data_IF_676234611103
#
_entry.id   IF_676234611103
#
_cell.length_a   1.000
_cell.length_b   1.000
_cell.length_c   1.000
_cell.angle_alpha   90.00
_cell.angle_beta   90.00
_cell.angle_gamma   90.00
#
_symmetry.space_group_name_H-M   'P 1'
#
loop_
_entity.id
_entity.type
_entity.pdbx_description
1 polymer ?
#
# COMPACT_ATOMS: atom_id res chain seq x y z
N UNK A 1 36.35 1.68 29.65
CA UNK A 1 35.68 0.41 28.82
C UNK A 1 34.82 -0.84 29.23
N UNK A 2 36.18 -1.31 30.17
CA UNK A 2 35.54 -2.78 30.90
C UNK A 2 34.66 -1.98 32.26
N UNK A 3 34.20 -0.96 32.54
CA UNK A 3 33.25 -0.18 33.53
C UNK A 3 31.22 -0.23 32.61
N UNK A 4 31.60 -0.46 31.14
CA UNK A 4 30.55 -0.72 30.33
C UNK A 4 30.30 -2.25 30.38
N UNK A 5 31.38 -2.64 30.42
CA UNK A 5 30.84 -4.26 29.41
C UNK A 5 30.38 -5.04 31.39
N UNK A 6 30.92 -4.27 32.21
CA UNK A 6 30.78 -4.65 33.61
C UNK A 6 29.18 -3.99 33.80
N UNK A 7 28.77 -3.21 33.46
CA UNK A 7 27.23 -2.75 33.77
C UNK A 7 26.54 -3.57 32.39
N UNK A 8 26.59 -3.76 31.17
CA UNK A 8 26.00 -5.08 30.65
C UNK A 8 25.97 -6.21 30.87
N UNK A 9 26.69 -6.51 31.79
CA UNK A 9 26.54 -7.84 32.37
C UNK A 9 25.92 -7.77 33.18
N UNK A 10 26.04 -6.82 34.29
CA UNK A 10 25.03 -6.90 35.48
C UNK A 10 23.93 -6.24 35.62
N UNK A 11 23.68 -5.74 34.80
CA UNK A 11 22.20 -5.30 34.16
C UNK A 11 21.45 -6.47 33.62
N UNK A 12 20.09 -6.46 34.62
CA UNK A 12 19.02 -7.68 34.03
C UNK A 12 18.41 -6.49 32.70
N UNK A 13 17.61 -7.80 32.13
CA UNK A 13 16.95 -7.19 31.52
C UNK A 13 15.82 -6.28 31.94
N UNK A 14 16.14 -5.48 30.93
CA UNK A 14 15.18 -3.75 31.65
C UNK A 14 13.73 -3.74 30.34
N UNK A 15 13.55 -4.39 29.34
CA UNK A 15 12.83 -4.43 28.43
C UNK A 15 11.48 -5.27 28.98
N UNK A 16 10.52 -4.44 28.75
CA UNK A 16 9.00 -5.50 29.00
C UNK A 16 9.15 -6.41 28.41
N UNK A 17 8.12 -7.72 28.99
CA UNK A 17 8.13 -8.19 27.39
C UNK A 17 7.35 -8.07 26.65
N UNK A 18 7.91 -8.27 25.14
CA UNK A 18 6.87 -7.18 23.85
C UNK A 18 5.25 -7.60 24.55
N UNK A 19 4.83 -7.30 23.81
CA UNK A 19 3.36 -7.38 24.12
C UNK A 19 2.16 -8.46 23.34
N UNK A 20 1.72 -9.17 23.23
CA UNK A 20 0.79 -9.55 22.33
C UNK A 20 1.04 -9.20 21.55
N UNK A 21 1.47 -9.59 20.01
CA UNK A 21 0.72 -8.71 18.66
C UNK A 21 -0.47 -8.60 18.82
N UNK A 22 -1.09 -7.23 18.43
CA UNK A 22 -2.57 -7.45 18.19
C UNK A 22 -2.69 -8.08 16.84
N UNK A 23 -3.30 -9.32 17.05
CA UNK A 23 -3.50 -10.83 16.47
C UNK A 23 -3.36 -10.57 15.12
N UNK A 24 -4.69 -9.52 14.58
CA UNK A 24 -5.26 -9.02 13.90
C UNK A 24 -4.45 -8.18 12.11
N UNK A 25 -3.17 -7.65 12.73
CA UNK A 25 -2.41 -6.88 11.99
C UNK A 25 -1.29 -7.47 11.51
N UNK A 26 -1.04 -8.32 12.41
CA UNK A 26 0.02 -9.24 12.87
C UNK A 26 0.17 -10.89 11.54
N UNK A 27 -1.15 -10.98 12.05
CA UNK A 27 -1.44 -12.38 10.75
C UNK A 27 -1.98 -11.73 9.48
N UNK A 28 -2.40 -10.66 9.38
CA UNK A 28 -2.41 -10.41 7.78
C UNK A 28 -0.83 -10.41 7.00
N UNK A 29 -0.42 -9.37 8.06
CA UNK A 29 1.10 -8.82 7.72
C UNK A 29 2.06 -10.58 7.43
N UNK A 30 1.93 -11.54 7.80
CA UNK A 30 2.95 -12.61 7.88
C UNK A 30 2.37 -13.44 6.61
N UNK A 31 0.85 -13.62 6.62
CA UNK A 31 0.21 -14.07 5.52
C UNK A 31 0.71 -13.53 4.28
N UNK A 32 0.97 -11.84 4.36
CA UNK A 32 0.91 -11.19 3.10
C UNK A 32 2.51 -11.28 2.51
N UNK A 33 3.97 -11.63 3.53
CA UNK A 33 5.30 -11.79 3.60
C UNK A 33 5.03 -13.05 3.02
N UNK A 34 4.28 -13.92 3.47
CA UNK A 34 4.06 -15.66 2.98
C UNK A 34 4.38 -15.43 1.50
N UNK A 35 3.14 -14.74 1.36
CA UNK A 35 2.39 -14.80 -0.21
C UNK A 35 3.61 -14.00 -1.50
N UNK A 36 3.96 -12.95 -0.64
CA UNK A 36 5.20 -12.23 -1.78
C UNK A 36 6.20 -12.88 -1.50
N UNK A 37 7.02 -14.10 -0.78
CA UNK A 37 8.01 -14.87 -0.95
C UNK A 37 7.64 -15.73 -1.91
N UNK A 38 6.54 -16.05 -1.40
CA UNK A 38 6.36 -17.16 -2.91
C UNK A 38 6.44 -16.76 -4.45
N UNK A 39 5.77 -15.85 -4.37
CA UNK A 39 5.42 -15.07 -6.07
C UNK A 39 6.60 -14.35 -6.24
N UNK A 40 7.46 -13.44 -5.73
CA UNK A 40 8.43 -12.80 -6.18
C UNK A 40 9.48 -13.16 -5.95
N UNK A 41 9.98 -14.63 -5.27
CA UNK A 41 10.97 -14.82 -5.31
C UNK A 41 11.65 -14.54 -3.99
N UNK A 42 11.30 -14.55 -2.49
CA UNK A 42 12.35 -13.85 -1.71
C UNK A 42 12.10 -11.89 -1.98
N UNK A 43 12.08 -11.06 -3.29
CA UNK A 43 12.31 -9.77 -3.23
C UNK A 43 11.00 -8.94 -2.72
N UNK A 44 11.23 -7.70 -2.31
CA UNK A 44 10.40 -6.71 -1.72
C UNK A 44 9.10 -6.69 -2.72
N UNK A 45 7.66 -6.62 -2.95
CA UNK A 45 7.01 -6.50 -3.37
C UNK A 45 6.78 -4.51 -3.41
N UNK A 46 6.84 -3.85 -4.71
CA UNK A 46 7.35 -2.61 -4.95
C UNK A 46 5.89 -1.85 -5.36
N UNK A 47 5.75 -1.11 -4.51
CA UNK A 47 4.19 -0.21 -4.61
C UNK A 47 4.83 0.88 -5.18
N UNK A 48 4.23 1.33 -6.13
CA UNK A 48 4.06 2.87 -6.69
C UNK A 48 2.54 3.63 -6.57
N UNK A 49 2.31 4.45 -5.42
CA UNK A 49 1.35 4.99 -4.89
C UNK A 49 1.14 6.50 -6.10
N UNK A 50 0.05 6.77 -6.74
CA UNK A 50 -0.48 7.97 -7.72
C UNK A 50 -1.71 8.70 -6.82
N UNK A 51 -2.02 9.69 -6.52
CA UNK A 51 -3.15 10.92 -6.02
C UNK A 51 -3.37 11.22 -7.50
N UNK A 52 -4.77 10.69 -7.67
CA UNK A 52 -5.66 11.15 -9.17
C UNK A 52 -6.29 12.13 -8.85
N UNK A 53 -6.39 12.77 -7.98
CA UNK A 53 -7.44 13.78 -7.20
C UNK A 53 -8.11 13.67 -5.64
N UNK A 54 -7.30 13.03 -5.03
CA UNK A 54 -8.06 12.41 -4.02
C UNK A 54 -8.05 13.83 -2.60
N UNK A 55 -8.78 13.44 -1.67
CA UNK A 55 -8.95 13.94 -0.31
C UNK A 55 -7.70 14.47 0.43
N UNK A 56 -6.56 13.80 -0.08
CA UNK A 56 -5.48 13.01 1.08
C UNK A 56 -6.40 12.49 2.14
N UNK A 57 -7.09 11.92 1.74
CA UNK A 57 -7.13 10.66 2.80
C UNK A 57 -6.87 9.63 2.95
N UNK A 58 -6.33 8.88 1.72
CA UNK A 58 -6.23 8.12 1.47
C UNK A 58 -4.60 8.05 1.78
N UNK A 59 -4.01 8.88 1.48
CA UNK A 59 -2.76 9.09 1.36
C UNK A 59 -2.01 9.41 3.01
N UNK A 60 -2.81 9.97 4.03
CA UNK A 60 -2.64 9.89 5.51
C UNK A 60 -2.69 8.43 5.99
N UNK A 61 -3.68 7.58 5.16
CA UNK A 61 -3.88 6.34 6.17
C UNK A 61 -2.69 5.02 5.03
N UNK A 62 -1.92 5.71 4.01
CA UNK A 62 -1.07 5.40 3.17
C UNK A 62 0.08 5.41 4.24
N UNK A 63 0.37 6.95 4.23
CA UNK A 63 1.67 7.35 5.15
C UNK A 63 1.44 6.56 6.76
N UNK A 64 0.34 6.51 7.24
CA UNK A 64 0.07 5.45 8.50
C UNK A 64 0.82 3.96 8.43
N UNK A 65 0.96 3.29 6.95
CA UNK A 65 1.39 1.96 6.79
C UNK A 65 3.01 1.94 7.27
N UNK A 66 3.41 3.34 6.94
CA UNK A 66 4.96 3.37 7.04
C UNK A 66 5.03 3.48 8.76
N UNK A 67 4.47 3.52 9.67
CA UNK A 67 4.31 3.81 11.04
C UNK A 67 4.96 2.86 12.18
N UNK A 68 5.40 2.89 13.35
CA UNK A 68 6.40 1.79 14.16
C UNK A 68 5.13 0.96 14.44
N UNK A 69 3.61 1.08 14.26
CA UNK A 69 2.68 0.15 14.38
C UNK A 69 2.42 -0.99 13.37
N UNK A 70 2.05 -0.07 12.05
CA UNK A 70 1.84 -1.05 10.86
C UNK A 70 2.91 -1.67 10.11
N UNK A 71 4.15 -0.97 10.23
CA UNK A 71 5.39 -1.38 9.65
C UNK A 71 5.69 -1.98 8.36
N UNK A 72 4.82 -1.40 7.93
CA UNK A 72 4.85 -2.25 5.91
C UNK A 72 5.62 -3.17 5.84
N UNK A 73 7.41 -2.39 5.77
CA UNK A 73 8.25 -2.56 5.42
C UNK A 73 8.60 -4.14 5.80
N UNK A 74 8.67 -4.35 7.22
CA UNK A 74 8.87 -5.81 7.69
C UNK A 74 8.09 -7.01 6.66
N UNK A 75 6.41 -6.45 6.01
CA UNK A 75 6.04 -7.53 5.95
C UNK A 75 6.84 -7.52 4.34
N UNK A 76 8.02 -6.82 4.18
CA UNK A 76 8.55 -7.51 2.57
C UNK A 76 7.94 -6.27 1.60
N UNK A 77 6.98 -5.21 1.79
CA UNK A 77 7.03 -4.01 0.54
C UNK A 77 7.21 -3.17 0.92
N UNK A 78 7.53 -2.57 -0.06
CA UNK A 78 8.06 -1.23 -0.17
C UNK A 78 7.43 -0.20 -1.29
N UNK A 79 7.55 1.29 -0.87
CA UNK A 79 7.10 2.11 -2.12
C UNK A 79 7.81 2.63 -2.84
N UNK A 80 8.24 3.08 -4.04
CA UNK A 80 8.88 3.52 -5.35
C UNK A 80 8.76 4.66 -5.75
N UNK A 81 9.60 5.58 -6.38
CA UNK A 81 8.98 6.89 -6.28
C UNK A 81 8.99 6.82 -8.39
N UNK A 82 9.42 5.56 -8.82
CA UNK A 82 9.27 5.56 -10.39
C UNK A 82 8.13 4.43 -10.40
N UNK A 83 7.90 4.34 -11.35
CA UNK A 83 6.64 3.15 -11.76
C UNK A 83 7.49 2.39 -12.44
N UNK A 84 8.47 2.50 -12.97
CA UNK A 84 9.63 1.57 -14.12
C UNK A 84 9.95 0.80 -12.71
N UNK A 85 9.93 0.79 -11.27
CA UNK A 85 10.46 -0.05 -10.42
C UNK A 85 8.90 -0.74 -9.74
N UNK A 86 7.87 -0.49 -10.08
CA UNK A 86 6.41 -1.12 -9.61
C UNK A 86 6.08 -2.53 -9.91
N UNK A 87 5.79 -3.18 -9.10
CA UNK A 87 4.38 -4.23 -9.55
C UNK A 87 3.31 -3.93 -9.29
N UNK A 88 2.96 -3.18 -8.58
CA UNK A 88 1.69 -2.68 -8.01
C UNK A 88 1.45 -1.07 -8.24
N UNK A 89 0.20 -0.69 -8.93
CA UNK A 89 0.15 0.95 -8.57
C UNK A 89 -0.94 0.93 -8.23
N UNK A 90 -1.22 1.71 -6.81
CA UNK A 90 -2.21 2.12 -6.34
C UNK A 90 -2.36 3.51 -6.66
N UNK A 91 -3.75 3.68 -6.59
CA UNK A 91 -4.63 4.92 -7.28
C UNK A 91 -5.47 5.61 -6.33
N UNK A 92 -5.35 6.68 -5.92
CA UNK A 92 -6.18 7.56 -4.74
C UNK A 92 -7.15 8.39 -5.71
N UNK A 93 -8.49 8.81 -5.17
CA UNK A 93 -9.32 9.71 -5.57
C UNK A 93 -9.51 9.58 -7.09
N UNK A 94 -11.11 10.23 -7.39
CA UNK A 94 -11.29 10.42 -8.79
C UNK A 94 -10.26 10.90 -9.41
N UNK A 95 -10.06 10.27 -10.95
CA UNK A 95 -9.05 10.73 -11.59
C UNK A 95 -9.69 11.96 -12.27
N UNK A 96 -8.56 13.18 -12.21
CA UNK A 96 -8.72 14.77 -12.50
C UNK A 96 -8.43 14.76 -13.73
N UNK A 97 -8.89 15.67 -14.59
CA UNK A 97 -8.99 15.78 -16.06
C UNK A 97 -7.12 16.29 -16.78
N UNK A 98 -6.73 17.02 -15.53
CA UNK A 98 -5.40 16.97 -15.12
C UNK A 98 -4.14 16.04 -14.68
N UNK A 99 -4.70 15.29 -14.47
CA UNK A 99 -3.81 13.45 -13.67
C UNK A 99 -4.39 12.61 -14.81
N UNK A 100 -5.33 12.57 -15.78
CA UNK A 100 -5.54 12.08 -16.91
C UNK A 100 -4.31 11.07 -17.60
N UNK A 101 -3.53 12.09 -17.86
CA UNK A 101 -2.47 11.70 -18.90
C UNK A 101 -0.95 11.05 -18.15
N UNK A 102 -1.11 11.66 -16.89
CA UNK A 102 0.32 11.44 -15.94
C UNK A 102 -0.51 9.89 -15.60
N UNK A 103 -1.26 10.04 -15.05
CA UNK A 103 -1.90 8.39 -14.70
C UNK A 103 -1.55 7.14 -16.26
N UNK A 104 -2.37 7.70 -17.11
CA UNK A 104 -1.54 7.09 -18.45
C UNK A 104 -0.38 6.52 -18.63
N UNK A 105 0.38 7.88 -18.59
CA UNK A 105 1.92 7.34 -18.73
C UNK A 105 2.61 6.47 -17.57
N UNK A 106 2.35 6.72 -16.13
CA UNK A 106 2.49 5.67 -15.07
C UNK A 106 2.09 4.28 -15.60
N UNK A 107 1.14 4.56 -15.79
CA UNK A 107 0.21 2.71 -16.03
C UNK A 107 1.23 2.18 -17.37
N UNK A 108 1.42 2.88 -18.68
CA UNK A 108 2.04 2.31 -19.30
C UNK A 108 3.98 2.23 -18.89
N UNK A 109 4.15 2.74 -17.94
CA UNK A 109 5.83 3.14 -18.13
C UNK A 109 6.12 1.72 -16.86
N UNK A 110 4.90 1.23 -15.97
CA UNK A 110 4.88 0.03 -15.28
C UNK A 110 5.07 -1.26 -15.93
N UNK A 111 6.05 -2.03 -15.20
CA UNK A 111 6.63 -3.37 -16.05
C UNK A 111 5.64 -4.39 -16.21
N UNK A 112 5.41 -5.25 -17.09
CA UNK A 112 4.19 -6.40 -16.94
C UNK A 112 5.06 -7.31 -16.05
N UNK A 113 4.50 -8.72 -15.61
CA UNK A 113 3.11 -8.19 -14.80
C UNK A 113 2.97 -7.03 -13.84
N UNK A 114 1.79 -6.60 -14.30
CA UNK A 114 1.29 -5.27 -13.05
C UNK A 114 0.03 -5.97 -12.75
N UNK A 115 -0.34 -4.93 -11.42
CA UNK A 115 -1.41 -5.41 -10.62
C UNK A 115 -2.11 -3.73 -10.43
N UNK A 116 -3.05 -3.01 -10.63
CA UNK A 116 -3.52 -1.48 -10.45
C UNK A 116 -4.75 -2.19 -9.69
N UNK A 117 -4.86 -1.20 -8.20
CA UNK A 117 -4.98 -1.14 -7.31
C UNK A 117 -6.12 0.28 -7.55
N UNK A 118 -7.51 0.20 -7.31
CA UNK A 118 -8.40 1.43 -6.98
C UNK A 118 -8.37 1.49 -5.71
N UNK A 119 -7.61 2.66 -4.87
CA UNK A 119 -7.71 3.01 -3.67
C UNK A 119 -8.74 3.69 -3.02
N UNK A 120 -9.91 3.45 -2.48
CA UNK A 120 -11.11 4.01 -2.10
C UNK A 120 -11.99 4.19 -3.09
N UNK A 121 -13.13 4.93 -2.43
CA UNK A 121 -14.22 5.00 -2.89
C UNK A 121 -14.35 6.51 -4.34
N UNK A 122 -13.86 7.06 -3.95
CA UNK A 122 -13.32 8.27 -5.11
C UNK A 122 -12.65 7.51 -6.70
N UNK A 123 -11.71 6.88 -6.23
CA UNK A 123 -10.98 6.26 -7.37
C UNK A 123 -11.63 4.96 -7.67
N UNK A 124 -12.73 3.87 -6.65
CA UNK A 124 -13.41 3.34 -7.56
C UNK A 124 -14.90 3.44 -8.27
N UNK A 125 -15.09 4.77 -8.15
CA UNK A 125 -16.74 5.32 -8.36
C UNK A 125 -16.80 6.90 -9.25
N UNK A 126 -15.58 6.97 -9.01
CA UNK A 126 -14.92 9.07 -8.89
C UNK A 126 -16.06 9.61 -7.85
N UNK A 127 -16.37 8.93 -6.70
CA UNK A 127 -17.21 9.45 -5.36
C UNK A 127 -18.35 10.64 -5.50
N UNK A 128 -17.80 11.28 -4.64
CA UNK A 128 -19.08 13.12 -4.62
C UNK A 128 -18.57 13.45 -5.98
N UNK A 129 -17.27 13.84 -6.45
CA UNK A 129 -17.42 14.63 -7.82
C UNK A 129 -17.29 13.79 -9.07
N UNK A 130 -17.91 12.90 -9.31
CA UNK A 130 -18.71 12.59 -10.45
C UNK A 130 -19.52 13.46 -10.88
N UNK A 131 -18.85 13.34 -12.13
CA UNK A 131 -20.02 14.24 -13.51
C UNK A 131 -19.65 15.94 -12.91
N UNK A 132 -18.33 15.98 -12.25
CA UNK A 132 -17.40 17.38 -12.22
C UNK A 132 -16.99 17.40 -13.60
N UNK A 133 -16.91 19.14 -14.29
CA UNK A 133 -16.27 19.58 -15.47
C UNK A 133 -14.96 19.36 -14.97
N UNK A 134 -14.09 19.09 -13.76
CA UNK A 134 -12.39 19.07 -13.55
C UNK A 134 -12.25 17.25 -13.36
N UNK A 135 -12.98 16.91 -13.49
CA UNK A 135 -13.52 15.33 -13.78
C UNK A 135 -13.22 13.96 -14.51
N UNK A 136 -12.78 13.37 -14.70
CA UNK A 136 -12.98 12.23 -15.29
C UNK A 136 -14.22 10.89 -15.04
N UNK A 137 -13.55 10.67 -13.93
CA UNK A 137 -14.61 9.96 -12.78
C UNK A 137 -13.48 8.63 -12.55
N UNK A 138 -14.17 7.83 -12.38
CA UNK A 138 -13.57 6.59 -11.63
C UNK A 138 -11.94 6.01 -12.70
N UNK A 139 -11.18 5.96 -11.80
CA UNK A 139 -9.66 4.96 -12.09
C UNK A 139 -9.84 3.92 -13.38
N UNK A 140 -10.81 2.87 -13.37
CA UNK A 140 -11.58 2.23 -14.49
C UNK A 140 -11.82 2.97 -15.67
N UNK A 141 -12.51 4.36 -16.02
CA UNK A 141 -12.87 5.26 -17.20
C UNK A 141 -10.95 5.67 -17.73
N UNK A 142 -10.13 5.45 -17.18
CA UNK A 142 -8.54 5.92 -17.76
C UNK A 142 -7.73 4.69 -17.64
N UNK A 143 -7.43 3.97 -16.56
CA UNK A 143 -6.85 2.47 -16.61
C UNK A 143 -7.45 1.29 -16.47
N UNK A 144 -7.29 -0.06 -16.95
CA UNK A 144 -7.74 -1.30 -16.11
C UNK A 144 -7.43 -1.34 -14.93
N UNK A 145 -8.61 -1.72 -13.95
CA UNK A 145 -8.63 -1.69 -12.62
C UNK A 145 -8.67 -3.28 -12.22
N UNK A 146 -7.54 -3.86 -11.62
CA UNK A 146 -7.71 -5.38 -11.44
C UNK A 146 -8.30 -5.87 -10.09
N UNK A 147 -8.10 -4.40 -8.94
CA UNK A 147 -8.35 -4.46 -7.58
C UNK A 147 -9.34 -3.29 -7.10
N UNK A 148 -9.99 -3.42 -6.11
CA UNK A 148 -10.55 -2.19 -5.49
C UNK A 148 -10.38 -2.53 -4.22
N UNK A 149 -9.75 -1.24 -2.89
CA UNK A 149 -9.55 -1.40 -1.49
C UNK A 149 -10.73 -0.25 -1.34
N UNK A 150 -11.98 -0.60 -1.25
CA UNK A 150 -13.04 0.27 -0.56
C UNK A 150 -13.01 1.08 0.91
N UNK A 151 -13.31 2.46 0.66
CA UNK A 151 -12.86 2.96 1.99
C UNK A 151 -13.14 4.63 1.69
N UNK A 152 -13.75 5.15 2.60
CA UNK A 152 -13.49 6.80 2.30
C UNK A 152 -12.54 7.58 3.81
N UNK A 153 -11.68 7.75 3.71
CA UNK A 153 -10.47 6.98 3.45
C UNK A 153 -10.71 5.22 3.91
N UNK A 154 -10.12 4.00 3.24
CA UNK A 154 -9.67 2.86 4.04
C UNK A 154 -8.87 2.82 5.06
N UNK A 155 -9.01 2.09 6.01
CA UNK A 155 -8.31 2.27 7.17
C UNK A 155 -6.60 1.14 6.73
N UNK A 156 -5.42 1.65 7.71
CA UNK A 156 -4.20 1.07 7.25
C UNK A 156 -4.38 -0.36 7.34
N UNK A 157 -5.53 -1.39 7.93
CA UNK A 157 -5.81 -2.69 8.06
C UNK A 157 -6.29 -3.06 7.36
N UNK A 158 -7.67 -1.86 6.44
CA UNK A 158 -8.07 -2.73 5.45
C UNK A 158 -7.37 -2.52 3.91
N UNK A 159 -6.27 -1.42 4.01
CA UNK A 159 -4.91 -1.51 2.92
C UNK A 159 -4.44 -2.80 3.05
N UNK A 160 -4.19 -3.51 4.04
CA UNK A 160 -3.02 -4.43 4.00
C UNK A 160 -3.92 -5.68 3.90
N UNK A 161 -5.16 -5.67 4.04
CA UNK A 161 -6.00 -7.04 3.38
C UNK A 161 -6.24 -6.99 2.00
N UNK A 162 -6.53 -5.27 1.78
CA UNK A 162 -6.88 -5.30 0.19
C UNK A 162 -5.49 -5.59 -0.66
N UNK A 163 -4.53 -5.43 0.24
CA UNK A 163 -3.00 -5.96 -0.64
C UNK A 163 -2.63 -6.99 -0.71
N UNK A 164 -2.93 -7.97 0.76
CA UNK A 164 -3.29 -9.33 0.32
C UNK A 164 -4.11 -9.76 -0.40
N UNK A 165 -5.31 -9.42 -0.73
CA UNK A 165 -6.08 -10.04 -1.40
C UNK A 165 -5.70 -9.78 -3.00
N UNK A 166 -5.36 -8.48 -3.12
CA UNK A 166 -5.07 -8.51 -4.78
C UNK A 166 -3.67 -8.99 -4.90
N UNK A 167 -2.80 -9.47 -4.34
CA UNK A 167 -1.65 -10.51 -4.41
C UNK A 167 -1.87 -11.98 -4.30
N UNK A 168 -3.41 -12.21 -3.99
CA UNK A 168 -3.21 -13.57 -3.52
C UNK A 168 -4.54 -13.88 -5.03
N UNK A 169 -5.00 -12.52 -5.83
CA UNK A 169 -6.14 -12.23 -6.73
C UNK A 169 -5.08 -12.56 -8.02
N UNK A 170 -3.99 -12.20 -8.07
CA UNK A 170 -3.55 -12.39 -9.19
C UNK A 170 -2.78 -13.78 -9.78
N UNK A 171 -3.07 -14.62 -9.31
CA UNK A 171 -3.18 -16.67 -9.54
C UNK A 171 -4.08 -16.36 -10.44
N UNK A 172 -4.78 -15.93 -11.09
CA UNK A 172 -6.06 -16.51 -12.00
C UNK A 172 -5.81 -15.99 -13.23
#
# INVERSE_FOLDING_TARGET
MWRILSKIIATPRVTEPRPAPASHVEDIGENLKQTIRTLYGGRSLRIRHIDAGSTNGEEYEMTALGNAYYDIERFGISFVASPRHADILTVSGPVTRNMEHALRTAYDMTPSPKCVIALGDGAATGGIWKGSYAVVGAVSEVVPVDYVIAGDPPSPSDILRGLLGAVQGARG
#
